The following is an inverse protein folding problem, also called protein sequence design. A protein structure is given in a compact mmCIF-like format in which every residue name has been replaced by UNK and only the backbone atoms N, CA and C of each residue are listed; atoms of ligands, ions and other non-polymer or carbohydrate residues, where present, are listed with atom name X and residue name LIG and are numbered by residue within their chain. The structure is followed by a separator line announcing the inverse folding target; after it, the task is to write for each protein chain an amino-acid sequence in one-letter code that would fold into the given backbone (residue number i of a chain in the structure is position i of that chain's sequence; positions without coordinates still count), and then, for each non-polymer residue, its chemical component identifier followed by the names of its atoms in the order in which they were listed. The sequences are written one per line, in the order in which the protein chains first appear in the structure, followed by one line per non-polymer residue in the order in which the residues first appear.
data_IF_401171676405
#
_entry.id   IF_401171676405
#
_cell.length_a   1.000
_cell.length_b   1.000
_cell.length_c   1.000
_cell.angle_alpha   90.00
_cell.angle_beta   90.00
_cell.angle_gamma   90.00
#
_symmetry.space_group_name_H-M   'P 1'
#
loop_
_entity.id
_entity.type
_entity.pdbx_description
1 polymer ?
#
# COMPACT_ATOMS: atom_id res chain seq x y z
N UNK A 1 28.21 4.47 26.59
CA UNK A 1 26.28 4.13 26.94
C UNK A 1 26.27 3.06 27.34
N UNK A 2 25.29 2.54 28.37
CA UNK A 2 24.94 1.32 29.11
C UNK A 2 24.30 0.63 28.26
N UNK A 3 23.96 -0.87 28.24
CA UNK A 3 23.07 -1.66 27.26
C UNK A 3 21.38 -1.18 27.89
N UNK A 4 21.31 -0.25 28.68
CA UNK A 4 19.77 0.04 29.08
C UNK A 4 19.61 0.92 28.45
N UNK A 5 20.49 1.58 27.87
CA UNK A 5 20.68 3.46 27.06
C UNK A 5 20.47 2.89 25.80
N UNK A 6 21.23 2.33 24.87
CA UNK A 6 20.88 1.21 24.08
C UNK A 6 19.69 0.57 23.40
N UNK A 7 19.18 -0.29 24.51
CA UNK A 7 17.95 -0.90 24.46
C UNK A 7 16.85 0.58 24.11
N UNK A 8 17.00 1.18 24.88
CA UNK A 8 15.82 2.28 25.01
C UNK A 8 15.97 3.21 23.87
N UNK A 9 17.02 3.25 23.34
CA UNK A 9 16.77 4.13 22.04
C UNK A 9 16.59 3.05 20.70
N UNK A 10 16.65 1.83 20.89
CA UNK A 10 16.32 1.06 19.86
C UNK A 10 14.60 0.82 19.62
N UNK A 11 14.33 0.82 21.15
CA UNK A 11 12.44 0.97 21.24
C UNK A 11 11.85 2.00 20.58
N UNK A 12 12.65 3.25 21.13
CA UNK A 12 12.15 4.55 19.98
C UNK A 12 12.50 4.35 19.11
N UNK A 13 13.84 3.78 18.35
CA UNK A 13 13.58 3.96 16.81
C UNK A 13 12.57 2.87 16.43
N UNK A 14 12.56 1.79 16.82
CA UNK A 14 11.64 0.50 16.85
C UNK A 14 10.03 1.60 16.60
N UNK A 15 9.50 2.05 17.34
CA UNK A 15 8.27 2.65 17.65
C UNK A 15 8.29 3.91 16.89
N UNK A 16 8.71 4.96 16.05
CA UNK A 16 9.33 5.72 15.35
C UNK A 16 8.91 4.70 13.75
N UNK A 17 9.52 4.07 13.35
CA UNK A 17 9.64 3.43 11.97
C UNK A 17 8.57 2.12 12.03
N UNK A 18 7.86 1.74 12.98
CA UNK A 18 6.75 1.42 13.28
C UNK A 18 5.05 2.47 12.74
N UNK A 19 5.41 3.49 13.30
CA UNK A 19 4.51 5.23 12.85
C UNK A 19 4.22 5.59 11.67
N UNK A 20 5.19 5.41 11.48
CA UNK A 20 6.14 5.80 10.02
C UNK A 20 5.31 4.64 8.67
N UNK A 21 5.36 3.32 8.79
CA UNK A 21 4.60 2.47 8.44
C UNK A 21 2.97 2.27 8.57
N UNK A 22 2.40 2.55 9.51
CA UNK A 22 1.40 2.91 9.62
C UNK A 22 0.70 4.29 9.03
N UNK A 23 1.69 5.49 9.12
CA UNK A 23 1.34 6.43 8.13
C UNK A 23 1.05 5.92 6.64
N UNK A 24 2.37 5.62 6.33
CA UNK A 24 2.48 5.14 4.58
C UNK A 24 0.86 4.13 4.38
N UNK A 25 0.92 2.70 5.09
CA UNK A 25 -0.36 1.85 4.88
C UNK A 25 -1.80 2.71 5.04
N UNK A 26 -1.55 3.78 5.82
CA UNK A 26 -3.23 4.57 6.15
C UNK A 26 -3.15 5.53 4.77
N UNK A 27 -2.20 6.19 4.53
CA UNK A 27 -2.26 7.19 3.08
C UNK A 27 -2.70 5.71 1.18
N UNK A 28 -1.93 4.96 1.57
CA UNK A 28 -1.82 3.60 0.89
C UNK A 28 -3.40 3.02 0.54
N UNK A 29 -3.90 2.72 1.95
CA UNK A 29 -5.66 2.73 2.03
C UNK A 29 -6.46 3.81 1.41
N UNK A 30 -6.52 4.91 1.54
CA UNK A 30 -6.85 6.33 1.83
C UNK A 30 -7.32 6.00 -0.58
N UNK A 31 -5.88 5.86 -0.98
CA UNK A 31 -5.65 5.96 -2.36
C UNK A 31 -5.97 4.83 -3.04
N UNK A 32 -6.44 3.86 -2.26
CA UNK A 32 -7.02 2.19 -3.06
C UNK A 32 -8.35 2.87 -3.11
N UNK A 33 -8.93 3.36 -1.73
CA UNK A 33 -10.61 3.93 -1.76
C UNK A 33 -10.51 4.70 -2.62
N UNK A 34 -10.00 5.84 -2.78
CA UNK A 34 -10.08 6.79 -4.05
C UNK A 34 -10.45 6.25 -5.37
N UNK A 35 -9.38 5.41 -5.89
CA UNK A 35 -9.07 4.73 -7.06
C UNK A 35 -10.78 3.97 -7.29
N UNK A 36 -11.28 3.25 -6.29
CA UNK A 36 -11.91 2.35 -6.53
C UNK A 36 -13.27 3.37 -6.67
N UNK A 37 -13.68 4.61 -5.75
CA UNK A 37 -14.68 4.78 -6.30
C UNK A 37 -14.49 5.67 -7.27
N UNK A 38 -13.66 6.25 -8.33
CA UNK A 38 -13.38 7.03 -9.41
C UNK A 38 -13.86 5.31 -10.59
N UNK A 39 -13.55 4.67 -10.46
CA UNK A 39 -13.76 3.08 -11.23
C UNK A 39 -14.85 3.38 -11.11
N UNK A 40 -15.90 3.25 -10.20
CA UNK A 40 -17.19 3.06 -9.73
C UNK A 40 -18.17 4.11 -10.70
N UNK A 41 -17.52 5.54 -10.65
CA UNK A 41 -17.79 6.74 -11.46
C UNK A 41 -17.56 6.73 -12.74
N UNK A 42 -16.55 6.07 -13.55
CA UNK A 42 -16.34 5.62 -14.44
C UNK A 42 -16.83 4.33 -15.05
N UNK A 43 -17.48 3.55 -14.38
CA UNK A 43 -18.67 2.46 -14.77
C UNK A 43 -20.15 3.34 -15.26
N UNK A 44 -20.56 4.27 -14.17
CA UNK A 44 -21.30 4.71 -15.23
C UNK A 44 -21.31 5.85 -16.27
N UNK A 45 -20.16 6.66 -16.23
CA UNK A 45 -19.72 6.91 -17.87
C UNK A 45 -20.13 6.05 -18.85
N UNK A 46 -19.03 5.42 -18.57
CA UNK A 46 -19.26 4.05 -19.77
C UNK A 46 -20.79 3.55 -20.14
N UNK A 47 -21.52 3.20 -18.73
CA UNK A 47 -23.13 3.16 -19.15
C UNK A 47 -23.88 4.14 -20.01
N UNK A 48 -23.56 5.25 -19.72
CA UNK A 48 -23.93 6.65 -20.21
C UNK A 48 -23.28 6.76 -22.09
N UNK A 49 -22.27 6.71 -22.20
CA UNK A 49 -21.61 6.45 -23.55
C UNK A 49 -21.99 5.41 -24.64
N UNK A 50 -22.61 4.44 -23.90
CA UNK A 50 -22.86 3.18 -24.51
C UNK A 50 -24.84 3.82 -24.90
N UNK A 51 -25.36 4.53 -24.74
CA UNK A 51 -26.85 4.68 -24.51
C UNK A 51 -26.91 6.45 -25.03
N UNK A 52 -26.58 7.12 -25.89
CA UNK A 52 -26.52 8.78 -26.29
C UNK A 52 -27.83 8.83 -27.01
N UNK A 53 -28.13 10.11 -26.12
CA UNK A 53 -28.93 10.50 -26.37
C UNK A 53 -29.16 11.35 -27.70
N UNK A 54 -29.15 10.73 -29.25
CA UNK A 54 -29.30 11.38 -30.50
C UNK A 54 -30.48 11.24 -30.32
N UNK A 55 -30.66 12.92 -31.34
CA UNK A 55 -31.96 13.70 -32.40
C UNK A 55 -31.07 12.88 -33.28
N UNK A 56 -32.73 13.04 -34.47
CA UNK A 56 -32.95 12.53 -35.73
C UNK A 56 -32.04 13.18 -36.81
N UNK A 57 -31.06 14.40 -36.32
CA UNK A 57 -30.40 15.13 -36.99
C UNK A 57 -28.91 14.39 -36.86
N UNK A 58 -28.59 13.82 -36.07
CA UNK A 58 -27.51 12.84 -35.88
C UNK A 58 -27.32 11.65 -37.23
N UNK A 59 -27.40 12.28 -38.42
CA UNK A 59 -27.02 11.30 -39.40
C UNK A 59 -26.31 11.56 -40.58
N UNK A 60 -25.87 10.86 -41.87
CA UNK A 60 -24.83 11.09 -42.38
C UNK A 60 -23.17 10.80 -42.16
N UNK A 61 -22.75 11.92 -42.63
CA UNK A 61 -21.13 11.61 -41.89
C UNK A 61 -21.12 11.85 -40.49
N UNK A 62 -21.99 13.29 -40.21
CA UNK A 62 -21.29 13.89 -38.66
C UNK A 62 -21.88 12.36 -37.85
N UNK A 63 -23.13 11.69 -37.95
CA UNK A 63 -23.58 10.61 -37.42
C UNK A 63 -22.50 9.62 -37.31
N UNK A 64 -21.99 9.10 -38.54
CA UNK A 64 -21.07 8.27 -38.61
C UNK A 64 -19.64 8.45 -37.79
N UNK A 65 -19.18 9.59 -37.43
CA UNK A 65 -17.90 10.69 -37.35
C UNK A 65 -18.30 10.31 -35.69
N UNK A 66 -19.07 10.82 -35.04
CA UNK A 66 -19.75 10.60 -34.01
C UNK A 66 -19.46 9.53 -32.98
N UNK A 67 -20.32 7.95 -34.18
CA UNK A 67 -20.39 7.12 -33.18
C UNK A 67 -18.51 6.20 -33.14
N UNK A 68 -18.19 6.77 -33.75
CA UNK A 68 -16.47 6.28 -34.24
C UNK A 68 -15.85 6.54 -33.00
N UNK A 69 -16.16 8.27 -32.73
CA UNK A 69 -15.02 8.96 -31.51
C UNK A 69 -15.79 8.17 -30.32
N UNK A 70 -17.15 7.98 -30.16
CA UNK A 70 -17.78 7.42 -29.23
C UNK A 70 -16.80 5.67 -28.64
N UNK A 71 -16.96 4.93 -29.39
CA UNK A 71 -16.55 3.94 -29.66
C UNK A 71 -14.96 4.09 -29.47
N UNK A 72 -14.43 4.82 -29.85
CA UNK A 72 -12.67 4.63 -29.35
C UNK A 72 -13.15 5.33 -28.06
N UNK A 73 -13.58 6.24 -27.53
CA UNK A 73 -13.73 6.40 -25.94
C UNK A 73 -14.20 5.52 -25.05
N UNK A 74 -14.99 4.77 -25.99
CA UNK A 74 -15.62 3.82 -25.07
C UNK A 74 -14.30 2.92 -24.83
N UNK A 75 -13.90 2.33 -26.00
CA UNK A 75 -12.80 1.17 -25.27
C UNK A 75 -11.36 1.72 -24.79
N UNK A 76 -11.07 3.06 -24.67
CA UNK A 76 -10.46 3.12 -24.12
C UNK A 76 -10.41 3.56 -22.37
N UNK A 77 -11.91 4.15 -22.20
CA UNK A 77 -12.18 4.17 -20.91
C UNK A 77 -12.32 2.62 -20.50
N UNK A 78 -13.01 1.68 -21.10
CA UNK A 78 -13.07 0.44 -20.97
C UNK A 78 -11.86 -0.36 -20.40
N UNK A 79 -10.83 -0.01 -21.21
CA UNK A 79 -9.61 -0.92 -20.76
C UNK A 79 -8.54 0.14 -19.36
N UNK A 80 -9.15 1.79 -19.32
CA UNK A 80 -8.36 2.37 -18.33
C UNK A 80 -9.06 1.45 -16.83
N UNK A 81 -10.06 1.27 -16.95
CA UNK A 81 -11.24 0.98 -15.52
C UNK A 81 -10.94 -0.31 -15.37
N UNK A 82 -10.84 -1.35 -16.34
CA UNK A 82 -10.67 -2.62 -16.09
C UNK A 82 -9.32 -3.66 -15.74
N UNK A 83 -8.41 -2.57 -16.83
CA UNK A 83 -6.78 -2.85 -16.35
C UNK A 83 -6.11 -1.98 -15.74
N UNK A 84 -5.99 -0.64 -16.07
CA UNK A 84 -5.03 0.30 -15.49
C UNK A 84 -5.05 0.25 -13.86
N UNK A 85 -6.73 0.93 -13.56
CA UNK A 85 -6.92 0.77 -12.15
C UNK A 85 -7.03 -0.60 -11.19
N UNK A 86 -7.18 -1.36 -11.70
CA UNK A 86 -6.90 -2.60 -10.84
C UNK A 86 -5.04 -2.88 -11.03
N UNK A 87 -4.59 -2.96 -11.55
CA UNK A 87 -2.83 -2.70 -11.78
C UNK A 87 -2.51 -2.05 -10.56
N UNK A 88 -3.32 -0.65 -10.90
CA UNK A 88 -3.10 0.20 -9.43
C UNK A 88 -3.14 -0.25 -8.03
N UNK A 89 -4.32 -1.00 -7.46
CA UNK A 89 -4.81 -1.31 -6.83
C UNK A 89 -4.22 -2.83 -6.37
N UNK A 90 -3.61 -3.33 -7.11
CA UNK A 90 -2.83 -4.73 -7.03
C UNK A 90 -1.31 -3.87 -6.38
N UNK A 91 -1.11 -3.10 -7.15
CA UNK A 91 0.65 -2.67 -6.39
C UNK A 91 0.23 -2.29 -5.11
N UNK A 92 -0.82 -1.46 -4.76
CA UNK A 92 -1.09 -0.96 -3.66
C UNK A 92 -1.21 -1.92 -2.68
N UNK A 93 -2.08 -2.66 -2.75
CA UNK A 93 -1.65 -4.38 -1.91
C UNK A 93 -0.50 -5.20 -1.85
N UNK A 94 0.11 -4.98 -2.20
CA UNK A 94 1.80 -5.18 -2.42
C UNK A 94 2.38 -4.37 -1.09
N UNK A 95 2.12 -3.35 -1.79
CA UNK A 95 3.15 -2.47 -0.84
C UNK A 95 2.70 -1.92 0.68
N UNK A 96 1.52 -2.22 0.87
CA UNK A 96 0.44 -2.35 1.97
C UNK A 96 1.53 -3.80 2.84
N UNK A 97 0.82 -5.34 2.06
CA UNK A 97 1.97 -6.14 2.58
C UNK A 97 3.02 -6.13 3.34
N UNK A 98 3.97 -5.54 1.78
CA UNK A 98 5.18 -5.27 2.15
C UNK A 98 5.69 -4.28 4.37
N UNK A 99 4.73 -3.54 4.03
CA UNK A 99 4.92 -2.42 5.15
C UNK A 99 4.46 -3.15 6.46
N UNK A 100 3.20 -3.86 6.00
CA UNK A 100 3.10 -4.64 7.34
C UNK A 100 4.04 -6.29 7.84
N UNK A 101 4.66 -6.28 7.19
CA UNK A 101 5.93 -7.46 7.36
C UNK A 101 7.05 -6.91 7.93
N UNK A 102 7.18 -6.06 7.14
CA UNK A 102 8.39 -4.92 8.20
C UNK A 102 7.96 -4.56 9.24
N UNK A 103 6.79 -4.32 9.72
CA UNK A 103 6.04 -3.79 11.41
C UNK A 103 6.20 -4.99 11.85
N UNK A 104 5.73 -6.47 11.46
CA UNK A 104 6.07 -7.89 11.86
C UNK A 104 7.50 -7.86 12.70
N UNK A 105 8.46 -7.72 11.74
CA UNK A 105 9.70 -7.89 12.04
C UNK A 105 9.97 -6.57 13.02
N UNK A 106 10.10 -5.58 13.02
CA UNK A 106 10.23 -4.90 13.93
C UNK A 106 9.24 -5.26 15.32
N UNK A 107 8.03 -5.92 15.06
CA UNK A 107 7.56 -5.86 16.19
C UNK A 107 8.37 -7.36 17.31
N UNK A 108 9.09 -8.02 16.13
CA UNK A 108 9.81 -9.29 17.22
C UNK A 108 11.07 -8.62 17.46
N UNK A 109 11.46 -7.95 16.52
CA UNK A 109 12.45 -7.30 17.45
C UNK A 109 12.73 -6.33 18.64
N UNK A 110 11.43 -5.87 18.69
CA UNK A 110 11.37 -4.94 20.23
C UNK A 110 10.75 -6.21 21.14
N UNK A 111 10.26 -7.28 21.31
CA UNK A 111 9.86 -7.79 22.05
C UNK A 111 10.79 -8.73 22.49
N UNK A 112 12.29 -9.09 21.82
CA UNK A 112 12.88 -9.70 22.27
C UNK A 112 14.19 -8.50 22.92
N UNK A 113 13.88 -7.65 22.27
CA UNK A 113 14.96 -6.15 23.07
C UNK A 113 14.70 -5.79 24.46
N UNK A 114 12.94 -5.80 24.46
CA UNK A 114 12.56 -6.18 25.88
C UNK A 114 12.89 -6.99 26.81
N UNK A 115 13.00 -8.37 26.71
CA UNK A 115 13.23 -9.34 26.88
C UNK A 115 14.75 -9.37 27.70
N UNK A 116 16.03 -8.62 26.98
CA UNK A 116 17.25 -8.12 27.21
C UNK A 116 17.76 -8.24 28.74
N UNK A 117 16.76 -7.97 29.58
CA UNK A 117 17.11 -8.14 31.30
C UNK A 117 16.61 -9.49 31.58
N UNK A 118 15.91 -10.15 31.29
CA UNK A 118 15.79 -11.55 31.47
C UNK A 118 16.75 -12.91 31.22
N UNK A 119 17.38 -12.35 29.93
CA UNK A 119 18.55 -12.51 29.54
C UNK A 119 19.92 -12.56 30.08
N UNK A 120 20.47 -11.42 30.69
CA UNK A 120 21.39 -11.89 31.51
C UNK A 120 20.99 -13.03 32.69
N UNK A 121 19.94 -13.27 33.02
CA UNK A 121 20.16 -14.27 34.21
C UNK A 121 20.10 -16.08 33.19
N UNK A 122 20.03 -15.86 31.82
CA UNK A 122 19.96 -17.05 31.56
C UNK A 122 21.16 -17.85 30.82
N UNK A 123 22.14 -16.92 30.92
CA UNK A 123 23.84 -17.33 30.20
C UNK A 123 24.17 -16.75 29.25
N UNK A 124 25.57 -16.76 28.81
CA UNK A 124 26.44 -16.21 27.76
C UNK A 124 25.53 -16.42 26.13
N UNK A 125 25.06 -17.97 25.37
CA UNK A 125 24.30 -18.12 24.60
C UNK A 125 23.40 -17.26 24.05
N UNK A 126 22.54 -17.27 24.83
CA UNK A 126 21.41 -16.54 25.11
C UNK A 126 21.95 -15.41 24.75
N UNK A 127 22.70 -14.54 25.45
CA UNK A 127 22.92 -13.12 25.34
C UNK A 127 23.66 -12.97 23.57
N UNK A 128 24.26 -13.91 23.15
CA UNK A 128 24.60 -14.18 21.91
C UNK A 128 23.83 -13.74 20.64
N UNK A 129 22.58 -14.62 20.87
CA UNK A 129 21.39 -14.46 19.84
C UNK A 129 20.52 -13.32 20.11
N UNK A 130 20.69 -12.38 21.13
CA UNK A 130 19.83 -11.49 21.61
C UNK A 130 20.65 -9.83 20.76
N UNK A 131 22.05 -9.91 21.12
CA UNK A 131 22.87 -9.59 20.31
C UNK A 131 22.59 -9.11 18.82
N UNK A 132 22.99 -10.51 18.36
CA UNK A 132 22.64 -10.40 16.74
C UNK A 132 21.33 -10.37 16.28
N UNK A 133 20.05 -10.52 16.84
CA UNK A 133 18.89 -9.90 16.73
C UNK A 133 18.44 -8.34 17.19
N UNK A 134 19.66 -7.98 17.68
CA UNK A 134 19.49 -6.31 18.17
C UNK A 134 20.62 -5.74 16.82
N UNK A 135 21.71 -6.52 16.60
CA UNK A 135 22.28 -6.17 15.34
C UNK A 135 21.47 -6.07 13.98
N UNK A 136 20.76 -6.69 13.70
CA UNK A 136 19.87 -7.39 13.03
C UNK A 136 18.46 -6.04 12.69
N UNK A 137 17.83 -5.30 13.81
CA UNK A 137 16.69 -4.59 14.04
C UNK A 137 17.76 -3.15 13.81
N UNK A 138 18.84 -2.77 14.22
CA UNK A 138 19.41 -1.85 14.16
C UNK A 138 19.62 -1.92 12.60
N UNK A 139 20.01 -2.57 11.74
CA UNK A 139 20.17 -2.72 9.97
C UNK A 139 18.86 -2.23 9.64
N UNK A 140 17.94 -2.43 10.33
CA UNK A 140 16.15 -2.28 9.65
C UNK A 140 16.12 -0.95 9.66
N UNK A 141 16.72 -0.21 10.99
CA UNK A 141 15.86 1.29 11.08
C UNK A 141 16.96 2.25 9.95
#
# INVERSE_FOLDING_TARGET
MSLSEMLHHLHMGIDNKRAEFDEMISRLKTAKSNIRTEQDLAHLDIKEIKKPALDSSWKGERGTDFHRHRKDAYHVMRDIVNSEYETYINEIDQKILHFELKKMELAVASNFAGRAQDVMEKGEDFAKDVKHLIERGWKAL
#
